data_IF_567535505080
#
_entry.id   IF_567535505080
#
_cell.length_a   1.000
_cell.length_b   1.000
_cell.length_c   1.000
_cell.angle_alpha   90.00
_cell.angle_beta   90.00
_cell.angle_gamma   90.00
#
_symmetry.space_group_name_H-M   'P 1'
#
loop_
_entity.id
_entity.type
_entity.pdbx_description
1 polymer ?
#
# COMPACT_ATOMS: atom_id res chain seq x y z
N UNK A 1 -1.61 2.62 -0.84
CA UNK A 1 -0.66 3.74 -1.51
C UNK A 1 0.66 2.66 -0.53
N UNK A 2 0.55 2.89 0.92
CA UNK A 2 1.53 2.56 2.07
C UNK A 2 1.64 1.07 1.51
N UNK A 3 1.23 0.05 1.25
CA UNK A 3 1.50 -1.64 0.91
C UNK A 3 2.71 -1.39 -0.19
N UNK A 4 2.08 -0.93 -1.12
CA UNK A 4 2.59 -0.63 -2.45
C UNK A 4 3.62 0.13 -2.13
N UNK A 5 4.24 0.98 -1.08
CA UNK A 5 4.94 1.87 -1.38
C UNK A 5 6.43 0.93 -0.31
N UNK A 6 5.95 0.00 0.27
CA UNK A 6 6.72 -0.96 1.14
C UNK A 6 7.05 -1.94 -0.11
N UNK A 7 6.39 -2.58 -0.58
CA UNK A 7 6.71 -3.79 -1.90
C UNK A 7 7.85 -3.07 -2.59
N UNK A 8 7.72 -1.88 -2.89
CA UNK A 8 8.29 -1.57 -4.06
C UNK A 8 9.73 -1.09 -3.32
N UNK A 9 9.91 -0.02 -2.49
CA UNK A 9 11.01 -0.16 -1.37
C UNK A 9 12.05 -0.91 -1.28
N UNK A 10 11.21 -1.95 -0.82
CA UNK A 10 11.84 -3.27 -0.69
C UNK A 10 12.16 -4.57 -1.34
N UNK A 11 11.97 -3.96 -3.33
CA UNK A 11 12.03 -5.18 -3.94
C UNK A 11 13.53 -5.17 -4.01
N UNK A 12 14.33 -4.86 -4.09
CA UNK A 12 15.87 -5.36 -3.76
C UNK A 12 15.86 -6.28 -3.20
N UNK A 13 15.30 -6.63 -2.08
CA UNK A 13 15.33 -7.71 -1.12
C UNK A 13 14.73 -9.11 -1.15
N UNK A 14 15.53 -10.18 -0.84
CA UNK A 14 14.56 -11.21 -1.17
C UNK A 14 14.21 -11.94 0.23
N UNK A 15 13.87 -11.17 0.81
CA UNK A 15 13.10 -11.27 2.46
C UNK A 15 11.74 -11.74 2.51
N UNK A 16 11.08 -12.72 3.24
CA UNK A 16 9.63 -13.19 3.74
C UNK A 16 9.41 -12.18 4.57
N UNK A 17 8.30 -11.95 3.67
CA UNK A 17 7.16 -10.30 4.16
C UNK A 17 6.48 -10.56 5.73
N UNK A 18 6.34 -10.31 6.77
CA UNK A 18 5.34 -10.23 7.86
C UNK A 18 4.74 -8.73 8.19
N UNK A 19 3.91 -8.73 7.07
CA UNK A 19 2.81 -7.64 6.45
C UNK A 19 1.68 -7.51 8.10
N UNK A 20 2.30 -6.43 8.83
CA UNK A 20 1.01 -5.90 9.65
C UNK A 20 0.07 -4.49 9.29
N UNK A 21 -0.64 -4.78 8.98
CA UNK A 21 -2.06 -3.53 8.36
C UNK A 21 -3.71 -3.79 9.28
N UNK A 22 -4.22 -3.02 9.13
CA UNK A 22 -5.36 -2.20 9.79
C UNK A 22 -6.53 -1.84 8.49
N UNK A 23 -5.65 -2.33 7.16
CA UNK A 23 -6.62 -2.00 6.20
C UNK A 23 -7.31 -3.60 5.98
N UNK A 24 -8.42 -3.93 6.14
CA UNK A 24 -9.36 -5.18 5.83
C UNK A 24 -9.35 -4.78 4.52
N UNK A 25 -9.69 -4.02 3.52
CA UNK A 25 -9.75 -3.50 2.14
C UNK A 25 -8.66 -4.28 1.56
N UNK A 26 -7.30 -4.08 1.92
CA UNK A 26 -6.08 -4.27 1.07
C UNK A 26 -5.69 -5.54 1.26
N UNK A 27 -5.91 -6.57 2.45
CA UNK A 27 -5.83 -7.59 2.99
C UNK A 27 -6.64 -8.85 2.41
N UNK A 28 -8.13 -8.38 2.38
CA UNK A 28 -9.11 -8.62 1.61
C UNK A 28 -9.38 -8.63 0.20
N UNK A 29 -8.64 -7.48 -0.49
CA UNK A 29 -8.12 -7.66 -1.78
C UNK A 29 -7.50 -8.62 -2.29
N UNK A 30 -5.87 -8.54 -1.52
CA UNK A 30 -4.80 -9.01 -1.47
C UNK A 30 -5.53 -11.07 -1.54
N UNK A 31 -5.86 -11.20 -0.65
CA UNK A 31 -6.01 -12.32 -0.37
C UNK A 31 -7.06 -13.67 -0.61
N UNK A 32 -8.47 -12.49 -1.31
CA UNK A 32 -9.60 -13.17 -1.47
C UNK A 32 -10.34 -12.92 -2.71
N UNK A 33 -9.55 -11.46 -3.40
CA UNK A 33 -10.61 -11.23 -4.58
C UNK A 33 -10.06 -11.21 -5.67
N UNK A 34 -8.65 -10.38 -5.41
CA UNK A 34 -7.58 -10.14 -6.65
C UNK A 34 -7.88 -11.09 -7.92
N UNK A 35 -7.41 -12.21 -7.42
CA UNK A 35 -8.06 -13.50 -8.24
C UNK A 35 -8.90 -13.09 -8.81
N UNK A 36 -10.12 -13.25 -8.31
CA UNK A 36 -11.51 -13.06 -8.85
C UNK A 36 -11.91 -11.78 -9.74
N UNK A 37 -11.41 -11.08 -9.47
CA UNK A 37 -11.21 -9.60 -10.33
C UNK A 37 -10.28 -9.77 -11.50
N UNK A 38 -9.48 -9.98 -11.48
CA UNK A 38 -7.94 -10.28 -13.13
C UNK A 38 -8.69 -11.04 -14.16
N UNK A 39 -9.31 -12.15 -13.43
CA UNK A 39 -10.43 -13.04 -14.16
C UNK A 39 -11.52 -12.61 -14.97
N UNK A 40 -12.18 -11.56 -14.12
CA UNK A 40 -13.15 -11.00 -14.95
C UNK A 40 -12.87 -9.27 -15.33
N UNK A 41 -11.33 -9.18 -15.71
CA UNK A 41 -10.95 -8.21 -16.28
C UNK A 41 -11.27 -6.86 -15.71
N UNK A 42 -10.61 -7.14 -13.99
CA UNK A 42 -11.37 -6.16 -13.18
C UNK A 42 -12.44 -5.21 -12.62
N UNK A 43 -13.10 -6.54 -12.97
CA UNK A 43 -14.54 -6.28 -12.45
C UNK A 43 -15.15 -6.84 -10.98
N UNK A 44 -16.14 -6.24 -10.28
CA UNK A 44 -16.80 -6.83 -9.76
C UNK A 44 -18.37 -7.88 -10.07
N UNK A 45 -18.28 -8.51 -8.97
CA UNK A 45 -19.68 -9.52 -9.07
C UNK A 45 -20.69 -9.04 -10.08
N UNK A 46 -21.25 -7.30 -9.73
CA UNK A 46 -22.10 -6.73 -9.92
C UNK A 46 -21.75 -6.26 -11.23
N UNK A 47 -20.90 -6.23 -11.59
CA UNK A 47 -20.08 -5.77 -13.45
C UNK A 47 -19.75 -4.32 -12.96
N UNK A 48 -19.70 -3.93 -11.84
CA UNK A 48 -19.15 -2.45 -11.54
C UNK A 48 -17.91 -2.61 -11.29
N UNK A 49 -16.90 -1.70 -12.19
CA UNK A 49 -15.46 -1.07 -11.91
C UNK A 49 -14.79 -1.94 -10.51
N UNK A 50 -13.73 -2.50 -10.65
CA UNK A 50 -13.04 -2.46 -9.20
C UNK A 50 -12.59 -0.99 -8.61
N UNK A 51 -12.76 -0.39 -7.89
CA UNK A 51 -12.44 1.01 -6.91
C UNK A 51 -10.73 0.31 -7.13
N UNK A 52 -10.17 1.72 -7.35
CA UNK A 52 -8.83 2.26 -7.24
C UNK A 52 -7.78 0.67 -8.34
N UNK A 53 -8.36 0.72 -9.14
CA UNK A 53 -8.00 -0.16 -10.14
C UNK A 53 -6.48 -0.35 -10.34
N UNK A 54 -6.10 1.07 -11.09
CA UNK A 54 -4.44 1.53 -11.23
C UNK A 54 -4.01 0.43 -9.93
N UNK A 55 -3.85 1.27 -8.77
CA UNK A 55 -3.31 1.08 -7.65
C UNK A 55 -3.27 -0.58 -7.19
N UNK A 56 -4.48 -1.28 -7.28
CA UNK A 56 -4.45 -2.60 -7.14
C UNK A 56 -3.42 -3.72 -8.59
N UNK A 57 -3.50 -2.77 -9.71
CA UNK A 57 -2.45 -3.48 -10.82
C UNK A 57 -1.38 -3.13 -10.30
N UNK A 58 -0.99 -2.62 -9.90
CA UNK A 58 0.40 -1.67 -9.33
C UNK A 58 0.70 -2.84 -8.35
N UNK A 59 -0.22 -3.50 -7.27
CA UNK A 59 -0.13 -3.79 -6.00
C UNK A 59 0.38 -5.48 -6.80
N UNK A 60 -0.76 -5.23 -7.07
CA UNK A 60 -0.71 -7.24 -7.81
C UNK A 60 1.09 -7.65 -8.33
N UNK A 61 1.09 -6.40 -9.54
CA UNK A 61 2.97 -6.59 -9.83
C UNK A 61 4.12 -6.79 -8.54
N UNK A 62 4.32 -5.80 -7.56
CA UNK A 62 4.83 -5.38 -6.51
C UNK A 62 4.85 -6.55 -5.69
N UNK A 63 3.75 -7.18 -5.76
CA UNK A 63 3.47 -8.77 -5.06
C UNK A 63 4.19 -9.93 -5.62
N UNK A 64 4.43 -9.82 -7.10
CA UNK A 64 4.80 -11.32 -8.27
C UNK A 64 6.21 -11.53 -7.59
N UNK A 65 6.17 -12.99 -7.14
CA UNK A 65 7.64 -13.70 -6.90
C UNK A 65 8.35 -13.17 -5.51
N UNK A 66 7.18 -12.02 -4.46
CA UNK A 66 7.34 -12.33 -3.18
C UNK A 66 7.04 -13.18 -2.23
N UNK A 67 7.31 -13.44 -1.03
CA UNK A 67 7.17 -14.50 0.10
C UNK A 67 6.55 -13.49 1.02
N UNK A 68 5.11 -13.52 1.16
CA UNK A 68 4.12 -12.47 2.14
C UNK A 68 3.39 -13.53 3.30
N UNK A 69 3.18 -12.67 4.15
CA UNK A 69 1.73 -12.70 5.30
C UNK A 69 1.43 -11.49 5.70
N UNK A 70 -0.10 -11.54 5.78
CA UNK A 70 -0.73 -10.77 6.04
C UNK A 70 -1.02 -10.89 7.12
N UNK A 71 -0.98 -10.00 8.51
CA UNK A 71 -1.37 -10.10 9.66
C UNK A 71 -2.34 -8.61 9.65
N UNK A 72 -4.03 -8.96 10.43
CA UNK A 72 -4.71 -7.93 10.46
C UNK A 72 -4.30 -7.27 11.80
N UNK A 73 -4.04 -6.04 11.78
CA UNK A 73 -4.31 -5.47 13.29
C UNK A 73 -5.34 -4.46 13.77
N UNK A 74 -5.04 -4.42 14.89
CA UNK A 74 -6.93 -2.88 15.14
C UNK A 74 -5.85 -1.96 15.09
N UNK A 75 -6.60 -0.99 14.25
CA UNK A 75 -6.12 0.14 13.87
C UNK A 75 -6.40 1.00 15.89
N UNK A 76 -5.29 1.78 16.33
CA UNK A 76 -5.84 2.71 17.86
C UNK A 76 -5.87 1.76 18.90
N UNK A 77 -5.02 0.81 18.95
CA UNK A 77 -5.21 -0.46 19.97
C UNK A 77 -3.84 -1.05 20.46
N UNK A 78 -2.78 0.37 20.35
CA UNK A 78 -2.04 0.24 21.40
C UNK A 78 -0.77 -0.81 20.39
N UNK A 79 -0.33 -1.01 18.93
CA UNK A 79 0.08 -1.51 18.17
C UNK A 79 1.43 -0.28 17.93
N UNK A 80 2.30 -0.64 18.99
CA UNK A 80 3.47 0.80 18.60
C UNK A 80 4.00 1.02 16.87
N UNK A 81 4.01 -0.03 16.19
CA UNK A 81 4.70 0.39 14.90
C UNK A 81 2.92 0.22 14.39
N UNK A 82 1.92 0.52 14.17
CA UNK A 82 1.14 0.50 13.27
C UNK A 82 0.33 2.19 13.56
N UNK A 83 0.67 2.28 14.95
CA UNK A 83 -0.35 3.60 15.72
C UNK A 83 1.28 5.16 14.94
N UNK A 84 2.36 4.71 15.11
CA UNK A 84 3.13 5.03 13.97
C UNK A 84 3.38 5.24 12.88
N UNK A 85 2.89 4.05 12.11
CA UNK A 85 2.50 4.52 10.46
C UNK A 85 1.21 5.54 10.71
N UNK A 86 0.26 5.37 11.19
CA UNK A 86 -1.24 6.02 11.47
C UNK A 86 -0.18 7.63 11.50
N UNK A 87 0.57 7.79 12.76
CA UNK A 87 0.99 9.24 12.75
C UNK A 87 1.64 9.56 11.90
N UNK A 88 2.44 9.14 11.05
CA UNK A 88 2.99 9.90 9.71
C UNK A 88 2.13 10.12 8.78
N UNK A 89 1.14 8.95 8.68
CA UNK A 89 -0.16 9.36 7.30
C UNK A 89 -0.60 10.30 7.40
N UNK A 90 -1.06 10.69 8.93
CA UNK A 90 -1.75 11.79 9.02
C UNK A 90 -0.67 13.42 9.33
N UNK A 91 0.19 12.81 9.39
CA UNK A 91 1.35 14.32 9.26
C UNK A 91 1.34 14.46 8.00
N UNK A 92 1.20 13.46 7.05
CA UNK A 92 1.42 13.78 5.71
C UNK A 92 0.70 14.40 5.47
N UNK A 93 -1.28 14.08 5.62
CA UNK A 93 -2.08 13.95 5.00
C UNK A 93 -2.60 15.77 5.55
N UNK A 94 -2.42 16.12 6.87
CA UNK A 94 -2.64 17.70 7.24
C UNK A 94 -1.53 18.15 6.68
N UNK A 95 -0.60 18.47 6.49
CA UNK A 95 0.40 19.20 5.89
C UNK A 95 0.45 19.41 4.22
N UNK A 96 -0.49 18.45 3.83
CA UNK A 96 -1.02 18.43 1.99
C UNK A 96 -1.84 19.57 2.17
N UNK A 97 -2.89 19.06 3.13
CA UNK A 97 -4.33 19.99 3.05
C UNK A 97 -4.08 21.66 3.22
N UNK A 98 -2.86 21.83 4.00
CA UNK A 98 -2.56 23.13 4.20
C UNK A 98 -1.52 23.88 2.93
N UNK A 99 -1.18 22.93 2.05
CA UNK A 99 -0.05 23.12 1.85
C UNK A 99 1.48 23.67 2.13
N UNK A 100 1.53 22.93 3.08
CA UNK A 100 3.01 23.00 4.35
C UNK A 100 3.76 22.05 3.29
N UNK A 101 5.08 22.21 3.56
CA UNK A 101 6.43 21.31 3.16
C UNK A 101 6.00 19.72 3.71
N UNK A 102 5.69 18.74 2.99
CA UNK A 102 5.54 17.44 3.38
C UNK A 102 6.68 16.88 3.88
N UNK A 103 5.96 16.14 5.29
CA UNK A 103 7.57 15.33 5.87
C UNK A 103 8.07 14.22 5.34
N UNK A 104 8.88 14.41 4.99
CA UNK A 104 9.77 12.97 4.16
C UNK A 104 10.23 12.47 5.07
N UNK A 105 10.07 10.99 5.52
CA UNK A 105 11.02 10.60 6.05
C UNK A 105 12.21 9.73 5.43
N UNK A 106 13.30 9.11 6.00
CA UNK A 106 14.55 8.86 5.28
C UNK A 106 14.49 7.60 3.90
N UNK A 107 13.01 6.99 3.92
CA UNK A 107 13.24 5.86 3.40
C UNK A 107 13.53 4.55 3.57
N UNK A 108 13.70 3.57 2.63
CA UNK A 108 14.13 2.49 2.81
C UNK A 108 15.64 2.93 2.74
N UNK A 109 16.42 2.10 3.57
CA UNK A 109 17.96 1.95 3.05
C UNK A 109 18.33 0.97 1.32
N UNK A 110 18.80 1.61 0.62
CA UNK A 110 18.85 1.25 -0.30
C UNK A 110 17.80 0.80 -1.65
N UNK A 111 16.79 1.37 -1.37
CA UNK A 111 15.37 1.44 -1.88
C UNK A 111 15.95 1.66 -3.33
N UNK A 112 15.43 0.87 -4.34
CA UNK A 112 15.53 1.49 -5.78
C UNK A 112 14.97 2.74 -6.14
N UNK A 113 15.51 3.58 -6.92
CA UNK A 113 14.86 5.17 -7.02
C UNK A 113 13.70 5.00 -7.97
N UNK A 114 12.83 5.49 -7.24
CA UNK A 114 11.52 5.48 -7.95
C UNK A 114 11.49 6.58 -8.50
N UNK A 115 11.17 5.57 -9.83
CA UNK A 115 10.51 6.69 -11.41
C UNK A 115 9.87 7.89 -10.58
N UNK A 116 10.13 9.47 -10.78
CA UNK A 116 9.44 10.49 -10.50
C UNK A 116 8.02 10.33 -11.31
N UNK A 117 6.71 10.24 -10.74
CA UNK A 117 5.99 10.08 -11.21
C UNK A 117 5.67 11.76 -10.61
N UNK A 118 5.31 13.03 -12.10
CA UNK A 118 4.89 14.03 -11.41
C UNK A 118 3.73 14.20 -10.71
N UNK A 119 3.76 14.85 -9.62
CA UNK A 119 2.71 14.95 -8.81
C UNK A 119 1.35 15.93 -9.74
N UNK A 120 0.39 14.91 -10.06
CA UNK A 120 -0.71 15.41 -10.82
C UNK A 120 -1.56 16.24 -10.41
N UNK A 121 -1.13 17.54 -10.36
CA UNK A 121 -2.20 19.09 -9.45
C UNK A 121 -3.39 18.60 -10.10
N UNK A 122 -4.48 18.19 -9.14
CA UNK A 122 -5.80 18.43 -8.93
C UNK A 122 -6.37 19.57 -8.77
#
# INVERSE_FOLDING_TARGET
MAVIDLLESTAHLDDDLHILCDSQYVINAVTKWMAGWKRKGWRKADGAPVLNRELLERLDRALQGRRYAFEWVKGHAGHDLNEAADVRARAVATAYQKGDPIPIGPGWPNAPRRAEQPIEEA
#
